data_IF_329996656476
#
_entry.id   IF_329996656476
#
_cell.length_a   1.000
_cell.length_b   1.000
_cell.length_c   1.000
_cell.angle_alpha   90.00
_cell.angle_beta   90.00
_cell.angle_gamma   90.00
#
_symmetry.space_group_name_H-M   'P 1'
#
loop_
_entity.id
_entity.type
_entity.pdbx_description
1 polymer ?
#
# COMPACT_ATOMS: atom_id res chain seq x y z
N UNK A 1 -21.87 -6.84 9.62
CA UNK A 1 -20.49 -6.94 9.27
C UNK A 1 -19.85 -6.18 10.69
N UNK A 2 -19.31 -6.93 11.39
CA UNK A 2 -18.41 -6.39 12.42
C UNK A 2 -16.63 -6.38 11.64
N UNK A 3 -16.14 -6.45 12.76
CA UNK A 3 -14.52 -6.43 12.57
C UNK A 3 -14.54 -7.11 12.14
N UNK A 4 -13.75 -7.54 10.56
CA UNK A 4 -12.50 -8.40 10.28
C UNK A 4 -11.94 -8.87 11.30
N UNK A 5 -11.67 -10.00 11.56
CA UNK A 5 -10.59 -10.64 12.35
C UNK A 5 -8.73 -10.12 12.24
N UNK A 6 -8.88 -9.86 11.52
CA UNK A 6 -7.41 -9.25 11.12
C UNK A 6 -7.29 -7.90 10.68
N UNK A 7 -7.98 -6.82 11.40
CA UNK A 7 -8.32 -5.59 11.53
C UNK A 7 -7.36 -5.22 12.79
N UNK A 8 -5.85 -5.19 13.07
CA UNK A 8 -5.84 -4.10 14.48
C UNK A 8 -5.63 -3.12 14.14
N UNK A 9 -6.81 -2.54 14.99
CA UNK A 9 -6.42 -0.74 15.43
C UNK A 9 -5.76 -0.69 16.61
N UNK A 10 -4.38 0.22 16.88
CA UNK A 10 -4.11 0.65 17.86
C UNK A 10 -3.82 2.34 17.84
N UNK A 11 -4.88 2.78 18.51
CA UNK A 11 -4.68 4.03 18.36
C UNK A 11 -3.51 4.77 19.34
N UNK A 12 -2.37 4.00 20.10
CA UNK A 12 -1.56 4.57 20.70
C UNK A 12 -0.53 3.73 20.66
N UNK A 13 -0.31 3.56 19.39
CA UNK A 13 0.88 2.76 19.19
C UNK A 13 2.43 3.61 18.33
N UNK A 14 2.04 4.89 18.68
CA UNK A 14 3.19 5.43 18.50
C UNK A 14 3.22 6.52 19.92
N UNK A 15 4.75 6.69 19.71
CA UNK A 15 4.92 7.83 21.17
C UNK A 15 4.75 9.50 20.64
N UNK A 16 4.64 10.01 21.02
CA UNK A 16 4.18 11.49 21.20
C UNK A 16 5.22 12.16 20.55
N UNK A 17 6.29 12.15 20.66
CA UNK A 17 7.35 13.10 20.17
C UNK A 17 7.55 12.21 18.66
N UNK A 18 7.28 11.20 18.42
CA UNK A 18 7.13 10.59 17.32
C UNK A 18 5.88 11.27 16.16
N UNK A 19 4.81 11.43 17.09
CA UNK A 19 3.65 11.63 16.26
C UNK A 19 3.95 13.06 15.63
N UNK A 20 4.15 14.30 16.87
CA UNK A 20 4.64 15.49 16.27
C UNK A 20 5.26 15.79 15.55
N UNK A 21 6.36 14.80 15.30
CA UNK A 21 7.74 15.06 14.52
C UNK A 21 7.26 14.77 13.05
N UNK A 22 6.29 13.56 12.90
CA UNK A 22 5.42 13.31 11.53
C UNK A 22 4.68 14.30 11.09
N UNK A 23 3.84 14.91 11.99
CA UNK A 23 2.61 15.88 11.70
C UNK A 23 3.81 17.40 10.84
N UNK A 24 4.69 17.73 11.51
CA UNK A 24 5.47 18.93 11.53
C UNK A 24 6.19 18.53 10.31
N UNK A 25 6.86 17.40 9.77
CA UNK A 25 7.08 16.70 8.54
C UNK A 25 5.74 16.68 7.55
N UNK A 26 5.33 16.50 7.55
CA UNK A 26 3.66 16.10 6.69
C UNK A 26 3.60 17.88 6.57
N UNK A 27 3.35 18.66 7.30
CA UNK A 27 2.79 19.84 7.04
C UNK A 27 4.14 20.52 5.89
N UNK A 28 5.39 20.69 6.28
CA UNK A 28 6.48 21.40 6.06
C UNK A 28 6.60 20.61 4.64
N UNK A 29 7.00 19.40 4.37
CA UNK A 29 7.15 18.76 2.58
C UNK A 29 5.57 18.64 1.91
N UNK A 30 4.27 18.29 2.87
CA UNK A 30 3.06 18.48 1.53
C UNK A 30 2.15 19.51 1.56
N UNK A 31 1.89 19.89 2.82
CA UNK A 31 0.39 20.97 3.01
C UNK A 31 1.24 22.26 2.93
N UNK A 32 2.36 22.96 3.12
CA UNK A 32 3.24 24.08 2.73
C UNK A 32 3.92 24.23 2.05
N UNK A 33 3.30 23.61 1.19
CA UNK A 33 4.05 24.15 -0.70
C UNK A 33 3.00 25.03 -1.75
N UNK A 34 3.17 25.49 -2.67
CA UNK A 34 2.62 26.13 -3.41
C UNK A 34 1.14 25.05 -4.28
N UNK A 35 0.10 25.76 -3.82
CA UNK A 35 -1.28 25.19 -4.73
C UNK A 35 -1.01 24.23 -5.76
N UNK A 36 -0.20 25.00 -6.68
CA UNK A 36 -0.02 24.39 -7.95
C UNK A 36 0.96 22.93 -7.79
N UNK A 37 1.61 22.81 -6.71
CA UNK A 37 2.54 21.56 -6.10
C UNK A 37 1.76 20.43 -5.41
N UNK A 38 0.28 20.66 -4.99
CA UNK A 38 -0.34 19.82 -4.34
C UNK A 38 -0.79 18.85 -4.63
N UNK A 39 -0.20 17.67 -4.55
CA UNK A 39 -1.02 16.59 -5.25
C UNK A 39 -2.57 16.18 -4.95
N UNK A 40 -3.41 16.90 -5.01
CA UNK A 40 -5.28 16.47 -4.74
C UNK A 40 -5.83 15.23 -5.43
N UNK A 41 -5.81 14.63 -4.84
CA UNK A 41 -6.46 12.77 -4.97
C UNK A 41 -7.45 13.53 -6.27
N UNK A 42 -7.92 12.75 -7.21
CA UNK A 42 -9.10 13.38 -8.59
C UNK A 42 -10.10 12.84 -7.22
N UNK A 43 -11.26 13.31 -8.02
CA UNK A 43 -12.72 13.27 -6.44
C UNK A 43 -12.71 13.22 -5.07
N UNK A 44 -11.65 14.41 -4.50
CA UNK A 44 -11.52 14.17 -3.00
C UNK A 44 -12.60 15.71 -2.89
N UNK A 45 -12.60 16.51 -3.58
CA UNK A 45 -12.68 17.71 -3.59
C UNK A 45 -11.95 18.32 -3.24
N UNK A 46 -10.30 18.52 -2.97
CA UNK A 46 -9.46 18.91 -2.50
C UNK A 46 -8.97 18.91 -0.69
N UNK A 47 -9.65 17.47 -0.21
CA UNK A 47 -10.03 17.38 0.94
C UNK A 47 -8.40 16.00 1.47
N UNK A 48 -7.80 15.36 0.02
CA UNK A 48 -7.32 13.88 0.42
C UNK A 48 -6.16 14.73 -0.54
N UNK A 49 -4.71 14.94 0.29
CA UNK A 49 -3.33 15.47 -0.43
C UNK A 49 -2.64 13.75 -0.59
N UNK A 50 -2.40 13.62 -1.79
CA UNK A 50 -0.86 12.28 -1.93
C UNK A 50 -0.05 12.59 -1.65
N UNK A 51 0.15 11.72 -0.59
CA UNK A 51 2.28 11.67 -0.74
C UNK A 51 2.53 10.95 -2.06
N UNK A 52 2.08 9.89 -2.21
CA UNK A 52 2.30 9.41 -3.49
C UNK A 52 0.95 8.58 -3.55
N UNK A 53 0.67 8.91 -5.02
CA UNK A 53 -0.98 8.56 -5.38
C UNK A 53 -0.21 7.04 -6.14
N UNK A 54 -0.89 5.87 -5.49
CA UNK A 54 -0.46 4.71 -5.77
C UNK A 54 -0.31 3.82 -7.29
N UNK A 55 -1.42 4.39 -7.74
CA UNK A 55 -2.00 4.23 -9.48
C UNK A 55 -0.63 4.78 -10.48
N UNK A 56 0.34 6.08 -10.03
CA UNK A 56 1.07 6.61 -10.53
C UNK A 56 2.42 5.44 -10.87
N UNK A 57 2.70 4.25 -9.97
CA UNK A 57 3.53 3.89 -9.61
C UNK A 57 3.50 2.56 -9.71
N UNK A 58 2.11 1.68 -10.78
CA UNK A 58 1.97 0.75 -10.60
C UNK A 58 3.66 -0.33 -10.88
N UNK A 59 3.33 -1.50 -10.58
CA UNK A 59 4.45 -2.97 -10.82
C UNK A 59 3.35 -3.12 -12.11
N UNK A 60 4.36 -3.40 -12.91
CA UNK A 60 3.48 -3.63 -14.68
C UNK A 60 4.93 -5.30 -14.40
N UNK A 61 4.09 -6.58 -14.89
CA UNK A 61 4.49 -7.90 -14.78
C UNK A 61 5.38 -7.41 -16.40
N UNK A 62 6.67 -8.39 -16.33
CA UNK A 62 7.32 -8.44 -17.22
C UNK A 62 8.34 -7.34 -17.42
N UNK A 63 8.23 -5.73 -17.10
CA UNK A 63 8.74 -5.30 -17.50
C UNK A 63 9.22 -4.50 -15.71
N UNK A 64 8.99 -4.44 -14.75
CA UNK A 64 9.52 -3.31 -13.71
C UNK A 64 10.10 -4.59 -13.10
N UNK A 65 12.05 -3.77 -12.79
CA UNK A 65 12.71 -4.76 -12.27
C UNK A 65 12.34 -4.69 -10.41
N UNK A 66 12.87 -5.75 -9.91
CA UNK A 66 12.61 -6.46 -8.59
C UNK A 66 13.82 -6.66 -7.70
N UNK A 67 14.04 -6.26 -6.61
CA UNK A 67 15.09 -6.80 -6.48
C UNK A 67 14.91 -7.87 -5.28
N UNK A 68 15.74 -9.19 -5.63
CA UNK A 68 15.55 -10.07 -4.73
C UNK A 68 17.12 -10.90 -3.96
N UNK A 69 17.52 -10.37 -3.10
CA UNK A 69 18.42 -10.16 -2.45
C UNK A 69 19.70 -9.09 -2.91
N UNK A 70 20.71 -9.33 -3.65
CA UNK A 70 21.47 -8.78 -4.09
C UNK A 70 21.38 -8.45 -5.81
N UNK A 71 19.89 -8.98 -6.07
CA UNK A 71 20.29 -9.15 -7.23
C UNK A 71 18.64 -8.45 -8.32
N UNK A 72 18.72 -8.03 -9.19
CA UNK A 72 17.84 -7.59 -10.30
C UNK A 72 17.12 -8.20 -11.01
N UNK A 73 15.93 -8.72 -10.90
CA UNK A 73 15.10 -9.07 -11.49
C UNK A 73 13.92 -8.49 -12.18
N UNK A 74 13.31 -9.32 -13.23
CA UNK A 74 11.68 -8.95 -13.50
C UNK A 74 11.05 -9.22 -12.90
N UNK A 75 10.28 -8.66 -12.55
CA UNK A 75 8.70 -8.60 -12.18
C UNK A 75 8.16 -10.05 -12.62
N UNK A 76 8.08 -10.88 -11.77
CA UNK A 76 6.51 -11.70 -12.51
C UNK A 76 5.94 -11.97 -11.76
N UNK A 77 4.54 -12.15 -12.88
CA UNK A 77 3.21 -12.50 -12.48
C UNK A 77 3.36 -13.49 -11.28
N UNK A 78 2.62 -12.82 -9.90
CA UNK A 78 2.15 -13.91 -8.55
C UNK A 78 0.95 -13.89 -8.90
N UNK A 79 0.10 -14.45 -9.47
CA UNK A 79 -1.58 -15.03 -9.59
C UNK A 79 -1.43 -16.08 -8.19
N UNK A 80 -2.08 -15.94 -7.40
CA UNK A 80 -2.13 -17.11 -6.51
C UNK A 80 -2.77 -17.96 -7.35
N UNK A 81 -2.32 -19.73 -7.56
CA UNK A 81 -2.94 -20.68 -8.00
C UNK A 81 -3.93 -20.92 -7.28
N UNK A 82 -4.46 -20.21 -5.98
CA UNK A 82 -5.71 -20.57 -5.05
C UNK A 82 -5.86 -18.86 -4.41
N UNK A 83 -7.28 -18.53 -5.82
CA UNK A 83 -7.72 -17.03 -4.96
C UNK A 83 -8.16 -17.36 -3.42
N UNK A 84 -7.73 -16.55 -2.90
CA UNK A 84 -8.04 -16.68 -0.92
C UNK A 84 -9.28 -16.59 -0.96
N UNK A 85 -10.23 -17.37 -0.18
CA UNK A 85 -11.52 -17.49 0.15
C UNK A 85 -12.28 -16.18 0.76
N UNK A 86 -11.86 -15.14 1.21
CA UNK A 86 -11.84 -14.08 1.89
C UNK A 86 -12.31 -13.10 0.42
N UNK A 87 -11.25 -13.43 -0.62
CA UNK A 87 -11.53 -12.29 -2.17
C UNK A 87 -12.74 -12.97 -2.84
N UNK A 88 -13.72 -13.39 -2.30
CA UNK A 88 -14.94 -13.82 -3.33
C UNK A 88 -15.88 -12.74 -2.84
N UNK A 89 -16.15 -11.78 -2.40
CA UNK A 89 -16.62 -10.44 -2.57
C UNK A 89 -15.89 -9.62 -3.81
N UNK A 90 -14.69 -10.17 -4.32
CA UNK A 90 -14.12 -9.44 -5.50
C UNK A 90 -14.03 -10.21 -6.81
N UNK A 91 -15.29 -9.79 -7.73
CA UNK A 91 -14.91 -11.27 -8.41
C UNK A 91 -13.29 -11.21 -9.41
N UNK A 92 -12.92 -12.43 -10.33
CA UNK A 92 -12.47 -12.18 -11.07
C UNK A 92 -11.63 -10.72 -11.93
N UNK A 93 -12.78 -10.33 -12.44
CA UNK A 93 -12.54 -8.17 -13.03
C UNK A 93 -11.60 -7.44 -12.22
N UNK A 94 -11.30 -8.56 -10.71
CA UNK A 94 -10.75 -7.54 -9.97
C UNK A 94 -9.47 -7.44 -9.70
N UNK A 95 -8.57 -8.74 -10.47
CA UNK A 95 -7.61 -9.07 -10.49
C UNK A 95 -7.03 -8.91 -11.92
N UNK A 96 -6.04 -7.80 -11.70
CA UNK A 96 -4.99 -7.33 -12.97
C UNK A 96 -4.19 -8.28 -13.54
N UNK A 97 -4.07 -8.63 -14.47
CA UNK A 97 -3.01 -9.98 -14.87
C UNK A 97 -1.47 -9.00 -15.54
N UNK A 98 -1.42 -8.01 -15.56
CA UNK A 98 -0.40 -6.98 -16.23
C UNK A 98 -0.06 -5.79 -14.81
N UNK A 99 -0.84 -5.28 -14.66
CA UNK A 99 -0.29 -4.49 -13.11
C UNK A 99 -0.47 -4.70 -12.00
N UNK A 100 -0.10 -4.29 -10.55
CA UNK A 100 0.04 -4.69 -9.23
C UNK A 100 0.22 -3.21 -8.88
N UNK A 101 -0.44 -2.73 -7.51
CA UNK A 101 -0.23 -1.53 -7.12
C UNK A 101 1.16 -2.44 -5.76
N UNK A 102 2.31 -1.23 -5.50
CA UNK A 102 3.60 -1.60 -5.43
C UNK A 102 2.96 -2.62 -3.57
N UNK A 103 3.57 -3.75 -3.57
CA UNK A 103 3.16 -4.63 -2.61
C UNK A 103 3.90 -3.66 -1.20
N UNK A 104 3.26 -3.45 -0.33
CA UNK A 104 3.79 -3.14 1.06
C UNK A 104 4.05 -4.50 1.78
N UNK A 105 5.91 -4.26 1.40
CA UNK A 105 6.30 -5.59 2.21
C UNK A 105 6.20 -5.32 3.78
N UNK A 106 5.89 -5.87 4.65
CA UNK A 106 5.93 -6.31 6.12
C UNK A 106 6.40 -7.39 6.57
N UNK A 107 7.60 -7.39 7.40
CA UNK A 107 7.93 -8.78 8.04
C UNK A 107 7.36 -8.49 9.37
N UNK A 108 6.63 -9.48 9.50
CA UNK A 108 6.07 -10.20 10.76
C UNK A 108 7.04 -10.94 11.40
N UNK A 109 7.21 -10.43 12.89
CA UNK A 109 8.13 -11.55 13.59
C UNK A 109 7.44 -12.65 13.78
N UNK A 110 8.11 -13.90 13.61
CA UNK A 110 7.46 -15.08 14.37
C UNK A 110 7.46 -15.43 15.85
N UNK A 111 7.14 -14.61 16.46
CA UNK A 111 7.20 -14.28 18.03
C UNK A 111 5.37 -14.57 18.04
N UNK A 112 4.44 -13.73 17.27
CA UNK A 112 3.34 -13.69 17.55
C UNK A 112 2.11 -14.26 16.64
N UNK A 113 2.48 -14.67 15.40
CA UNK A 113 1.74 -15.61 14.19
C UNK A 113 1.53 -14.87 13.28
N UNK A 114 2.66 -15.53 12.11
CA UNK A 114 2.00 -15.44 10.86
C UNK A 114 2.97 -14.25 9.83
N UNK A 115 3.49 -14.56 8.74
CA UNK A 115 3.95 -13.95 7.53
C UNK A 115 2.57 -13.30 6.75
N UNK A 116 2.30 -12.40 6.21
CA UNK A 116 1.11 -11.54 6.22
C UNK A 116 1.53 -11.02 4.67
N UNK A 117 1.26 -11.74 3.68
CA UNK A 117 0.98 -11.13 2.31
C UNK A 117 0.14 -10.41 2.03
N UNK A 118 0.18 -8.85 1.79
CA UNK A 118 -0.72 -8.17 1.14
C UNK A 118 -0.88 -8.26 -0.01
N UNK A 119 -2.25 -8.66 -0.53
CA UNK A 119 -2.61 -8.64 -1.99
C UNK A 119 -3.25 -7.76 -2.48
N UNK A 120 -2.95 -7.20 -3.19
CA UNK A 120 -3.61 -5.45 -3.61
C UNK A 120 -4.98 -5.93 -5.37
N UNK A 121 -5.91 -6.15 -4.84
CA UNK A 121 -6.70 -6.03 -5.85
C UNK A 121 -7.11 -4.56 -6.19
N UNK A 122 -7.12 -4.57 -7.69
CA UNK A 122 -8.00 -3.29 -8.74
C UNK A 122 -9.21 -3.58 -8.67
#
# INVERSE_FOLDING_TARGET
MGPNENVLLLDRALDEDFTESLKKLVYEKLEDVPEDSKDWRPGSDNQVLDLVHPSLYPLQYGKTKVMTGNLFEVSKMIVPKDIPTYTNCLGKDYLSEIYQWLPSIFHVSKKDGGTMWTYNLY
#
